data_IF_685397836260
#
_entry.id   IF_685397836260
#
_cell.length_a   1.000
_cell.length_b   1.000
_cell.length_c   1.000
_cell.angle_alpha   90.00
_cell.angle_beta   90.00
_cell.angle_gamma   90.00
#
_symmetry.space_group_name_H-M   'P 1'
#
loop_
_entity.id
_entity.type
_entity.pdbx_description
1 polymer ?
#
# COMPACT_ATOMS: atom_id res chain seq x y z
N UNK A 1 31.12 11.78 -0.54
CA UNK A 1 30.68 10.97 -0.55
C UNK A 1 28.79 11.25 -0.73
N UNK A 2 28.08 10.11 -1.56
CA UNK A 2 27.03 10.76 -2.42
C UNK A 2 26.10 9.67 -1.50
N UNK A 3 25.01 9.98 -0.89
CA UNK A 3 24.13 8.86 -0.41
C UNK A 3 23.53 7.90 -1.63
N UNK A 4 23.74 6.53 -1.70
CA UNK A 4 23.02 5.83 -2.67
C UNK A 4 21.56 6.39 -2.36
N UNK A 5 20.83 7.02 -2.84
CA UNK A 5 19.06 7.09 -2.61
C UNK A 5 18.76 5.83 -3.29
N UNK A 6 18.18 4.64 -2.32
CA UNK A 6 17.34 3.23 -2.39
C UNK A 6 15.91 4.68 -2.27
N UNK A 7 15.05 3.84 -2.82
CA UNK A 7 13.79 3.99 -2.60
C UNK A 7 12.87 3.66 -1.81
N UNK A 8 12.80 4.87 -0.82
CA UNK A 8 12.47 4.57 0.50
C UNK A 8 10.58 4.26 0.87
N UNK A 9 10.26 3.45 1.58
CA UNK A 9 8.81 3.61 1.86
C UNK A 9 7.98 4.76 2.29
N UNK A 10 7.00 4.40 1.50
CA UNK A 10 6.14 6.11 1.16
C UNK A 10 5.81 5.89 2.72
N UNK A 11 5.34 7.39 3.71
CA UNK A 11 5.22 8.33 4.84
C UNK A 11 4.17 8.85 4.56
N UNK A 12 3.05 8.42 5.56
CA UNK A 12 1.82 9.09 4.91
C UNK A 12 1.13 9.72 6.24
N UNK A 13 0.24 10.71 6.91
CA UNK A 13 -0.20 11.18 7.94
C UNK A 13 -1.51 10.25 7.81
N UNK A 14 -2.11 9.88 8.49
CA UNK A 14 -3.27 9.92 8.75
C UNK A 14 -4.30 10.87 8.63
N UNK A 15 -4.09 12.07 9.47
CA UNK A 15 -4.92 13.06 9.04
C UNK A 15 -5.50 13.75 7.38
N UNK A 16 -4.14 13.16 6.75
CA UNK A 16 -4.17 13.60 5.24
C UNK A 16 -4.87 12.59 4.78
N UNK A 17 -5.26 11.58 5.22
CA UNK A 17 -6.02 10.09 4.54
C UNK A 17 -7.63 10.51 5.02
N UNK A 18 -7.77 11.38 5.64
CA UNK A 18 -9.38 11.85 6.33
C UNK A 18 -10.38 12.83 4.76
N UNK A 19 -11.26 12.42 4.35
CA UNK A 19 -11.92 13.47 3.18
C UNK A 19 -12.25 14.78 4.61
N UNK A 20 -12.01 15.45 3.72
CA UNK A 20 -12.69 16.78 4.68
C UNK A 20 -13.75 16.38 3.86
N UNK A 21 -15.24 17.13 4.29
CA UNK A 21 -16.32 17.29 3.54
C UNK A 21 -15.96 18.25 2.27
N UNK A 22 -16.23 17.38 1.00
CA UNK A 22 -16.36 17.93 0.00
C UNK A 22 -15.80 17.56 -0.93
N UNK A 23 -14.91 18.14 -2.26
CA UNK A 23 -13.84 17.57 -2.63
C UNK A 23 -12.88 17.24 -1.98
N UNK A 24 -12.31 16.20 -2.93
CA UNK A 24 -10.90 16.07 -2.38
C UNK A 24 -9.91 16.70 -2.26
N UNK A 25 -8.75 17.29 -1.05
CA UNK A 25 -7.87 18.28 -0.95
C UNK A 25 -6.83 17.78 -1.44
N UNK A 26 -6.18 18.68 -2.16
CA UNK A 26 -4.55 18.50 -2.34
C UNK A 26 -3.54 17.56 -1.89
N UNK A 27 -3.98 17.77 -0.58
CA UNK A 27 -3.15 17.13 1.07
C UNK A 27 -3.70 15.27 0.62
N UNK A 28 -4.73 15.31 0.48
CA UNK A 28 -5.56 13.89 0.33
C UNK A 28 -5.43 13.42 -1.04
N UNK A 29 -5.29 14.21 -2.01
CA UNK A 29 -4.65 13.49 -3.57
C UNK A 29 -3.30 12.80 -3.59
N UNK A 30 -2.04 13.89 -2.87
CA UNK A 30 -1.04 13.44 -2.82
C UNK A 30 -0.13 12.44 -2.10
N UNK A 31 -1.03 12.15 -0.81
CA UNK A 31 -0.99 11.23 0.38
C UNK A 31 -1.77 9.93 -0.24
N UNK A 32 -2.87 9.81 -0.98
CA UNK A 32 -3.48 8.55 -1.59
C UNK A 32 -2.33 8.46 -2.47
N UNK A 33 -1.72 8.90 -3.78
CA UNK A 33 -0.72 8.85 -4.22
C UNK A 33 0.35 7.92 -3.73
N UNK A 34 1.21 8.65 -2.92
CA UNK A 34 2.67 8.42 -1.83
C UNK A 34 1.60 7.06 -1.10
N UNK A 35 0.51 6.75 -1.03
CA UNK A 35 0.75 5.33 -0.45
C UNK A 35 0.22 4.46 -1.61
N UNK A 36 -0.60 4.59 -2.63
CA UNK A 36 -0.83 3.69 -3.38
C UNK A 36 0.55 3.36 -4.37
N UNK A 37 1.15 3.85 -4.50
CA UNK A 37 2.73 4.16 -5.20
C UNK A 37 3.61 2.86 -3.75
N UNK A 38 3.77 3.43 -3.00
CA UNK A 38 4.38 2.23 -2.14
C UNK A 38 4.20 1.18 -1.57
N UNK A 39 2.59 0.70 -1.19
CA UNK A 39 1.66 -0.43 -1.93
C UNK A 39 2.43 -1.27 -3.26
N UNK A 40 2.29 -0.90 -4.20
CA UNK A 40 2.34 -1.05 -5.48
C UNK A 40 3.94 -1.87 -5.59
N UNK A 41 5.08 -0.84 -4.77
CA UNK A 41 6.11 -0.96 -4.82
C UNK A 41 6.93 -1.84 -3.70
N UNK A 42 6.26 -2.18 -2.73
CA UNK A 42 6.94 -2.47 -1.71
C UNK A 42 6.12 -2.71 -0.71
N UNK A 43 4.55 -3.34 -1.31
CA UNK A 43 3.92 -3.68 -0.64
C UNK A 43 3.52 -3.54 1.12
N UNK A 44 3.63 -1.86 1.34
CA UNK A 44 3.58 -1.95 2.37
C UNK A 44 4.03 -0.25 2.75
N UNK A 45 3.21 0.52 3.52
CA UNK A 45 3.86 2.16 4.05
C UNK A 45 3.99 2.47 5.17
N UNK A 46 4.01 3.37 5.45
CA UNK A 46 4.47 3.71 7.05
C UNK A 46 3.18 4.79 7.05
N UNK A 47 2.47 4.32 8.05
CA UNK A 47 1.48 5.74 8.54
C UNK A 47 1.31 6.82 9.35
N UNK A 48 1.55 7.47 9.46
CA UNK A 48 2.14 8.50 11.23
C UNK A 48 0.48 8.91 11.35
N UNK A 49 0.34 8.80 12.64
CA UNK A 49 -0.82 8.75 13.75
C UNK A 49 -0.54 9.93 14.24
N UNK A 50 -1.70 11.35 14.74
CA UNK A 50 -1.91 12.21 15.37
C UNK A 50 -0.71 12.26 16.43
N UNK A 51 -0.29 13.00 16.90
CA UNK A 51 0.29 13.49 18.08
C UNK A 51 -0.36 12.93 19.84
N UNK A 52 -1.53 13.25 19.55
CA UNK A 52 -2.21 12.84 20.69
C UNK A 52 -2.36 11.25 21.27
N UNK A 53 -2.31 10.23 20.08
CA UNK A 53 -2.40 9.10 20.01
C UNK A 53 -0.52 8.04 20.14
N UNK A 54 0.10 8.85 20.27
CA UNK A 54 1.63 8.19 20.38
C UNK A 54 1.42 7.97 21.83
N UNK A 55 0.87 8.41 23.02
CA UNK A 55 0.86 7.67 24.56
C UNK A 55 0.31 6.43 24.71
N UNK A 56 -1.06 6.15 23.62
CA UNK A 56 -1.40 4.91 23.66
C UNK A 56 -0.62 3.99 23.01
N UNK A 57 0.00 4.28 21.84
CA UNK A 57 0.96 3.05 20.94
C UNK A 57 1.91 3.07 22.32
N UNK A 58 2.95 3.64 22.70
CA UNK A 58 3.41 3.55 23.34
C UNK A 58 2.92 2.85 24.85
N UNK A 59 2.04 3.27 25.53
CA UNK A 59 1.49 2.28 26.54
C UNK A 59 1.73 1.07 26.25
N UNK A 60 0.62 0.66 24.85
CA UNK A 60 0.73 -0.55 24.27
C UNK A 60 1.44 -1.37 24.48
N UNK A 61 2.74 -0.98 23.66
CA UNK A 61 4.06 -1.79 23.45
C UNK A 61 4.71 -2.14 25.17
N UNK A 62 4.55 -1.07 26.03
CA UNK A 62 5.08 -1.33 27.12
C UNK A 62 4.33 -2.25 27.79
N UNK A 63 2.59 -2.11 27.98
CA UNK A 63 2.03 -3.25 28.21
C UNK A 63 2.67 -4.40 27.24
N UNK A 64 2.46 -4.60 26.55
CA UNK A 64 2.83 -6.08 25.56
C UNK A 64 4.22 -6.55 26.27
N UNK A 65 5.43 -5.56 26.42
CA UNK A 65 6.38 -6.08 27.11
C UNK A 65 6.14 -6.85 28.61
N UNK A 66 5.79 -5.46 29.52
CA UNK A 66 4.97 -6.11 30.69
C UNK A 66 4.77 -7.58 30.69
N UNK A 67 3.23 -7.28 30.18
CA UNK A 67 2.89 -8.70 29.61
C UNK A 67 3.16 -9.96 29.99
N UNK A 68 3.64 -10.15 28.33
CA UNK A 68 4.66 -10.86 28.34
C UNK A 68 6.16 -11.49 29.53
N UNK A 69 6.14 -10.42 29.80
CA UNK A 69 8.28 -10.89 30.89
C UNK A 69 6.77 -11.82 31.65
N UNK A 70 6.02 -11.02 32.42
CA UNK A 70 5.34 -11.84 33.86
C UNK A 70 5.10 -13.55 33.54
N UNK A 71 4.56 -13.87 32.28
CA UNK A 71 4.51 -15.55 32.25
C UNK A 71 5.32 -16.32 32.81
N UNK A 72 4.82 -17.23 33.07
CA UNK A 72 5.53 -18.52 33.22
C UNK A 72 6.42 -19.22 31.50
N UNK A 73 8.03 -19.65 31.77
CA UNK A 73 8.81 -20.09 31.22
C UNK A 73 8.40 -20.96 30.01
N UNK A 74 7.12 -21.75 30.47
CA UNK A 74 6.64 -22.79 29.94
C UNK A 74 5.19 -23.16 29.89
N UNK A 75 4.78 -22.39 29.00
CA UNK A 75 2.56 -22.59 28.79
C UNK A 75 2.33 -23.74 29.07
N UNK A 76 1.46 -24.69 29.56
CA UNK A 76 1.19 -25.78 29.53
C UNK A 76 1.15 -26.18 28.17
N UNK A 77 0.83 -27.44 27.81
CA UNK A 77 0.87 -28.64 26.83
C UNK A 77 -0.73 -27.79 25.91
N UNK A 78 -1.68 -27.61 26.60
CA UNK A 78 -2.94 -27.56 25.54
C UNK A 78 -3.14 -25.87 25.25
N UNK A 79 -2.22 -24.65 25.56
CA UNK A 79 -1.86 -23.76 25.02
C UNK A 79 -1.72 -23.75 23.83
N UNK A 80 -0.72 -24.32 23.11
CA UNK A 80 -0.08 -24.40 21.90
C UNK A 80 -1.25 -25.15 20.34
N UNK A 81 -1.86 -23.62 20.22
CA UNK A 81 -2.68 -23.43 19.37
C UNK A 81 -2.29 -24.13 17.88
N UNK A 82 -2.68 -25.29 17.70
CA UNK A 82 -2.76 -25.23 16.20
C UNK A 82 -3.52 -24.50 15.38
N UNK A 83 -3.31 -23.76 13.97
CA UNK A 83 -4.24 -23.40 13.16
C UNK A 83 -5.22 -23.81 12.82
N UNK A 84 -6.46 -24.42 13.81
CA UNK A 84 -7.51 -24.79 13.47
C UNK A 84 -8.68 -23.29 12.48
N UNK A 85 -8.54 -23.42 11.33
CA UNK A 85 -9.62 -22.41 10.30
C UNK A 85 -10.77 -22.38 10.79
N UNK A 86 -11.57 -23.20 11.55
CA UNK A 86 -12.86 -23.61 11.96
C UNK A 86 -13.45 -22.45 12.74
N UNK A 87 -12.63 -21.72 14.08
CA UNK A 87 -13.46 -20.57 14.71
C UNK A 87 -12.09 -19.52 14.59
N UNK A 88 -11.76 -19.05 12.96
CA UNK A 88 -10.77 -17.81 13.37
C UNK A 88 -11.52 -16.56 13.52
N UNK A 89 -12.87 -16.47 14.40
CA UNK A 89 -13.51 -15.19 14.71
C UNK A 89 -13.81 -15.01 15.83
N UNK A 90 -13.60 -16.51 16.66
CA UNK A 90 -13.79 -16.87 18.09
C UNK A 90 -12.59 -16.89 18.86
N UNK A 91 -11.02 -16.56 18.36
CA UNK A 91 -9.88 -16.36 19.18
C UNK A 91 -9.72 -15.31 19.83
N UNK A 92 -9.96 -15.73 21.23
CA UNK A 92 -9.21 -14.48 21.86
C UNK A 92 -8.71 -15.20 23.13
N UNK A 93 -7.73 -14.56 23.11
CA UNK A 93 -6.74 -15.13 24.80
C UNK A 93 -5.34 -15.85 24.64
N UNK A 94 -4.93 -15.82 25.05
CA UNK A 94 -2.90 -16.14 24.81
C UNK A 94 -3.09 -17.61 24.23
N UNK A 95 -2.28 -17.59 23.36
CA UNK A 95 -1.91 -18.77 22.86
C UNK A 95 0.30 -18.50 22.29
N UNK A 96 0.56 -19.78 21.91
CA UNK A 96 2.13 -20.00 21.27
C UNK A 96 1.87 -20.54 20.00
N UNK A 97 3.08 -20.03 19.22
CA UNK A 97 3.39 -20.61 17.89
C UNK A 97 5.06 -21.29 17.87
N UNK A 98 5.20 -22.65 18.38
CA UNK A 98 6.48 -23.17 18.38
C UNK A 98 7.34 -23.51 17.45
N UNK A 99 6.74 -23.24 16.20
CA UNK A 99 7.53 -23.18 14.78
C UNK A 99 7.87 -21.17 14.47
N UNK A 100 7.31 -20.75 14.93
CA UNK A 100 7.20 -19.36 14.88
C UNK A 100 8.22 -18.69 15.97
N UNK A 101 8.53 -19.87 16.76
CA UNK A 101 8.84 -18.79 18.19
C UNK A 101 8.49 -17.54 18.56
N UNK A 102 6.63 -17.75 18.56
CA UNK A 102 5.90 -16.57 18.80
C UNK A 102 5.03 -16.90 20.29
N UNK A 103 4.45 -16.43 21.14
CA UNK A 103 3.61 -16.18 21.77
C UNK A 103 2.66 -14.74 21.10
N UNK A 104 1.44 -15.09 21.53
CA UNK A 104 0.37 -14.07 21.10
C UNK A 104 -0.53 -14.11 21.93
N UNK A 105 -1.32 -12.93 22.26
CA UNK A 105 -2.60 -12.84 23.13
C UNK A 105 -3.37 -11.80 22.23
N UNK A 106 -4.64 -12.65 21.47
CA UNK A 106 -5.58 -12.12 21.21
C UNK A 106 -6.55 -11.22 21.02
N UNK A 107 -7.23 -10.02 21.17
CA UNK A 107 -8.20 -9.49 21.91
C UNK A 107 -9.38 -9.00 20.55
N UNK A 108 -10.54 -9.53 21.07
CA UNK A 108 -11.99 -8.92 19.93
C UNK A 108 -12.41 -8.13 20.76
N UNK A 109 -12.82 -7.65 20.60
CA UNK A 109 -14.43 -6.36 21.04
C UNK A 109 -15.69 -7.40 20.94
N UNK A 110 -16.20 -7.89 21.77
CA UNK A 110 -17.62 -8.36 21.48
C UNK A 110 -17.31 -9.22 22.90
N UNK A 111 -18.62 -10.33 22.97
CA UNK A 111 -18.94 -11.39 23.65
C UNK A 111 -18.27 -12.89 23.29
N UNK A 112 -16.82 -12.71 23.67
CA UNK A 112 -16.26 -13.51 23.36
C UNK A 112 -16.59 -14.86 24.44
N UNK A 113 -17.21 -15.91 24.08
CA UNK A 113 -17.27 -17.15 25.02
C UNK A 113 -15.98 -17.17 26.14
N UNK A 114 -16.23 -16.84 27.63
CA UNK A 114 -15.63 -17.34 27.98
C UNK A 114 -15.52 -18.82 28.65
N UNK A 115 -13.93 -19.10 28.28
CA UNK A 115 -13.33 -20.64 28.37
C UNK A 115 -13.84 -20.85 29.86
N UNK A 116 -14.17 -21.97 30.29
CA UNK A 116 -14.72 -22.03 31.65
C UNK A 116 -13.75 -22.48 33.13
N UNK A 117 -12.63 -21.77 32.71
CA UNK A 117 -11.33 -21.83 33.46
C UNK A 117 -11.26 -20.53 34.27
N UNK A 118 -11.74 -20.94 35.73
CA UNK A 118 -11.74 -20.00 36.66
C UNK A 118 -10.74 -18.90 36.97
N UNK A 119 -9.53 -19.19 36.63
CA UNK A 119 -8.34 -17.82 36.48
C UNK A 119 -8.41 -16.68 36.02
N UNK A 120 -8.29 -15.88 36.46
CA UNK A 120 -8.37 -14.25 35.99
C UNK A 120 -7.16 -14.15 35.48
N UNK A 121 -6.97 -14.32 34.02
CA UNK A 121 -6.49 -13.72 33.15
C UNK A 121 -6.57 -12.59 32.84
N UNK A 122 -5.50 -11.66 32.64
CA UNK A 122 -5.47 -10.18 32.52
C UNK A 122 -4.32 -10.17 31.67
N UNK A 123 -5.25 -9.23 30.37
CA UNK A 123 -4.37 -8.85 29.24
C UNK A 123 -3.70 -7.54 29.17
N UNK A 124 -2.54 -7.39 28.15
CA UNK A 124 -2.46 -6.25 28.06
C UNK A 124 -3.13 -5.25 27.99
N UNK A 125 -2.17 -4.13 29.05
CA UNK A 125 -3.22 -2.69 28.57
C UNK A 125 -3.93 -2.19 28.06
N UNK A 126 -4.80 -1.40 27.58
CA UNK A 126 -5.20 -0.45 26.57
C UNK A 126 -5.75 -0.71 25.11
N UNK A 127 -6.10 -2.28 24.83
CA UNK A 127 -6.12 -2.80 23.79
C UNK A 127 -7.75 -2.37 23.14
N UNK A 128 -8.48 -2.32 23.96
CA UNK A 128 -10.27 -1.60 23.31
C UNK A 128 -9.79 -0.19 23.26
N UNK A 129 -8.95 0.81 23.25
CA UNK A 129 -8.40 1.57 22.85
C UNK A 129 -7.80 1.73 21.39
N UNK A 130 -6.53 0.70 21.80
CA UNK A 130 -5.79 0.60 20.63
C UNK A 130 -6.49 0.18 19.15
N UNK A 131 -7.31 -0.77 19.31
CA UNK A 131 -8.24 -1.71 18.97
C UNK A 131 -9.21 -0.43 17.55
N UNK A 132 -9.73 0.23 18.65
CA UNK A 132 -10.23 1.71 18.44
C UNK A 132 -9.80 2.33 17.52
N UNK A 133 -8.54 2.96 17.97
CA UNK A 133 -7.72 3.93 16.90
C UNK A 133 -6.65 2.93 15.73
N UNK A 134 -6.74 1.88 15.50
CA UNK A 134 -6.31 1.17 14.49
C UNK A 134 -7.33 0.90 13.70
N UNK A 135 -8.33 0.24 14.20
CA UNK A 135 -10.01 -0.17 13.20
C UNK A 135 -10.45 1.10 12.36
N UNK A 136 -10.53 2.16 13.27
CA UNK A 136 -10.38 3.75 12.28
C UNK A 136 -9.66 3.89 11.36
N UNK A 137 -8.27 3.91 11.84
CA UNK A 137 -6.91 4.20 10.39
C UNK A 137 -6.76 3.43 9.28
N UNK A 138 -7.29 2.38 9.75
CA UNK A 138 -7.80 0.75 8.95
C UNK A 138 -8.56 1.10 7.68
N UNK A 139 -9.60 1.53 8.30
CA UNK A 139 -10.77 2.03 7.51
C UNK A 139 -10.61 3.17 6.70
N UNK A 140 -10.16 4.51 7.20
CA UNK A 140 -9.58 5.24 6.63
C UNK A 140 -8.68 5.17 5.40
N UNK A 141 -7.65 4.22 5.12
CA UNK A 141 -7.23 3.96 4.54
C UNK A 141 -7.59 2.51 3.01
N UNK A 142 -8.54 2.15 3.70
CA UNK A 142 -9.04 1.31 2.94
C UNK A 142 -9.92 2.25 1.71
N UNK A 143 -10.56 3.20 2.52
CA UNK A 143 -11.53 4.15 1.77
C UNK A 143 -10.60 4.99 0.91
N UNK A 144 -9.46 5.23 1.17
CA UNK A 144 -8.04 5.80 0.40
C UNK A 144 -7.59 4.97 -0.71
N UNK A 145 -7.73 3.68 -0.55
CA UNK A 145 -7.36 2.55 -1.18
C UNK A 145 -8.40 2.39 -2.73
N UNK A 146 -9.48 2.69 -2.18
CA UNK A 146 -11.02 2.97 -2.99
C UNK A 146 -11.27 3.45 -4.21
N UNK A 147 -10.47 4.87 -3.11
CA UNK A 147 -10.56 6.56 -4.00
C UNK A 147 -9.58 6.22 -5.51
N UNK A 148 -8.01 5.85 -4.51
CA UNK A 148 -7.51 5.28 -6.07
C UNK A 148 -7.67 4.54 -6.77
N UNK A 149 -8.27 3.15 -6.50
CA UNK A 149 -9.23 2.85 -7.40
C UNK A 149 -10.44 3.44 -8.38
N UNK A 150 -10.84 4.20 -8.21
CA UNK A 150 -11.63 4.81 -8.51
C UNK A 150 -13.30 4.06 -8.38
N UNK A 151 -13.34 3.57 -7.48
CA UNK A 151 -14.22 2.99 -7.21
C UNK A 151 -15.57 4.02 -6.38
N UNK A 152 -16.53 3.54 -5.84
CA UNK A 152 -17.45 4.78 -5.37
C UNK A 152 -17.55 4.65 -4.07
N UNK A 153 -17.83 5.75 -3.51
CA UNK A 153 -18.22 5.62 -1.98
C UNK A 153 -18.02 4.78 -1.56
N UNK A 154 -16.79 4.47 -0.32
CA UNK A 154 -17.32 3.21 0.84
C UNK A 154 -17.74 2.08 0.30
N UNK A 155 -16.51 1.49 -0.88
CA UNK A 155 -16.93 0.53 -1.52
C UNK A 155 -16.80 -1.36 -0.75
N UNK A 156 -15.97 -1.07 0.43
CA UNK A 156 -15.90 -2.21 1.10
C UNK A 156 -16.72 -2.44 2.38
N UNK A 157 -17.75 -1.03 2.04
CA UNK A 157 -18.58 -1.34 3.83
C UNK A 157 -19.05 -2.21 3.95
N UNK A 158 -19.69 -2.95 3.36
CA UNK A 158 -20.67 -4.24 3.14
C UNK A 158 -19.96 -5.40 3.62
N UNK A 159 -19.10 -5.55 3.30
CA UNK A 159 -17.61 -6.54 3.86
C UNK A 159 -17.29 -6.36 5.11
N UNK A 160 -17.64 -5.43 5.74
CA UNK A 160 -16.85 -4.83 7.64
C UNK A 160 -17.97 -4.92 8.37
N UNK A 161 -16.90 -5.18 9.92
CA UNK A 161 -17.92 -4.77 10.67
C UNK A 161 -18.90 -3.79 10.71
N UNK A 162 -19.66 -3.63 11.76
CA UNK A 162 -20.40 -2.33 12.41
C UNK A 162 -19.67 -1.49 13.13
N UNK A 163 -19.99 0.02 13.00
CA UNK A 163 -18.77 0.57 13.81
C UNK A 163 -20.33 1.65 14.41
N UNK A 164 -20.67 1.37 16.06
CA UNK A 164 -20.14 0.22 16.98
C UNK A 164 -21.23 -1.24 16.63
N UNK A 165 -20.11 -1.94 17.09
CA UNK A 165 -20.89 -3.65 16.75
C UNK A 165 -22.07 -3.52 17.20
N UNK A 166 -23.13 -4.51 16.79
CA UNK A 166 -24.37 -4.70 16.73
C UNK A 166 -24.45 -5.84 18.90
N UNK A 167 -25.57 -5.51 19.20
CA UNK A 167 -25.64 -6.15 20.51
C UNK A 167 -25.21 -7.85 20.27
N UNK A 168 -24.49 -8.30 20.64
CA UNK A 168 -24.01 -9.75 20.84
C UNK A 168 -23.16 -10.02 19.70
N UNK A 169 -22.59 -9.12 18.46
CA UNK A 169 -21.69 -9.76 17.69
C UNK A 169 -20.54 -9.69 18.46
N UNK A 170 -19.26 -10.46 17.94
CA UNK A 170 -18.07 -10.03 18.34
C UNK A 170 -17.50 -9.73 16.85
N UNK A 171 -16.59 -8.82 16.95
CA UNK A 171 -15.54 -8.22 15.82
C UNK A 171 -15.20 -9.52 15.05
N UNK A 172 -14.93 -9.70 13.73
CA UNK A 172 -14.38 -9.88 12.92
C UNK A 172 -12.96 -9.55 12.85
N UNK A 173 -12.80 -8.50 12.89
CA UNK A 173 -11.03 -8.02 13.17
C UNK A 173 -10.75 -8.29 14.25
N UNK A 174 -9.04 -8.57 14.81
CA UNK A 174 -8.70 -9.07 15.92
C UNK A 174 -7.10 -7.80 15.67
N UNK A 175 -7.18 -7.78 17.33
CA UNK A 175 -5.80 -6.80 17.78
C UNK A 175 -5.10 -8.12 18.23
N UNK A 176 -3.97 -8.42 17.32
CA UNK A 176 -2.94 -9.28 17.81
C UNK A 176 -1.80 -8.83 18.92
N UNK A 177 -1.06 -9.30 19.68
CA UNK A 177 -0.33 -8.57 20.68
C UNK A 177 0.72 -9.85 20.90
N UNK A 178 1.89 -9.48 19.87
CA UNK A 178 2.89 -10.30 19.49
C UNK A 178 4.45 -10.73 20.30
N UNK A 179 4.88 -11.59 20.69
CA UNK A 179 6.39 -11.72 21.46
C UNK A 179 7.05 -12.88 20.50
N UNK A 180 8.07 -12.23 20.02
CA UNK A 180 8.94 -12.95 19.14
C UNK A 180 10.08 -13.24 20.50
N UNK A 181 10.95 -14.49 19.83
CA UNK A 181 12.34 -14.73 20.23
C UNK A 181 12.82 -14.44 21.88
N UNK A 182 11.65 -15.34 22.53
CA UNK A 182 12.16 -14.74 23.94
C UNK A 182 12.56 -16.59 24.42
N UNK A 183 13.87 -16.25 25.41
CA UNK A 183 14.16 -17.44 26.26
C UNK A 183 13.83 -18.25 26.37
N UNK A 184 12.79 -17.76 27.18
CA UNK A 184 11.78 -18.84 27.96
C UNK A 184 11.55 -19.75 27.05
N UNK A 185 11.68 -19.57 26.02
CA UNK A 185 11.15 -20.70 24.77
C UNK A 185 11.87 -21.75 24.51
N UNK A 186 13.03 -21.63 25.22
CA UNK A 186 14.88 -23.18 25.16
C UNK A 186 14.20 -24.75 26.07
N UNK A 187 13.54 -24.47 26.97
CA UNK A 187 13.67 -25.19 27.63
C UNK A 187 13.17 -26.65 27.82
N UNK A 188 12.17 -26.76 26.44
CA UNK A 188 11.79 -27.86 26.26
C UNK A 188 12.90 -28.90 25.24
N UNK A 189 13.50 -27.96 24.69
CA UNK A 189 15.07 -28.47 23.92
C UNK A 189 16.36 -29.07 24.32
N UNK A 190 16.50 -28.61 25.90
CA UNK A 190 18.00 -28.38 26.51
C UNK A 190 17.69 -29.73 27.31
N UNK A 191 16.94 -30.44 27.36
CA UNK A 191 16.48 -31.95 28.41
C UNK A 191 17.29 -32.96 27.07
N UNK A 192 17.93 -32.55 25.98
CA UNK A 192 18.90 -33.36 25.64
C UNK A 192 20.51 -33.38 25.62
N UNK A 193 20.43 -32.00 26.46
CA UNK A 193 21.99 -31.13 26.59
C UNK A 193 22.55 -31.60 27.90
N UNK A 194 23.03 -32.84 28.10
CA UNK A 194 23.88 -33.57 29.11
C UNK A 194 24.66 -34.60 28.64
N UNK A 195 24.50 -34.79 27.17
CA UNK A 195 24.96 -35.78 26.47
C UNK A 195 25.90 -34.72 25.39
N UNK A 196 27.43 -34.45 25.59
CA UNK A 196 28.22 -34.09 24.45
C UNK A 196 28.12 -35.30 23.79
N UNK A 197 28.70 -34.31 22.12
CA UNK A 197 29.47 -35.06 21.37
C UNK A 197 28.32 -35.61 20.27
N UNK A 198 27.78 -34.62 19.42
CA UNK A 198 27.80 -34.36 18.00
C UNK A 198 27.18 -32.84 17.25
N UNK A 199 27.87 -32.42 16.40
CA UNK A 199 27.68 -30.89 16.30
C UNK A 199 26.33 -30.81 14.82
N UNK A 200 25.14 -31.76 15.28
CA UNK A 200 24.01 -31.30 14.70
C UNK A 200 23.80 -29.93 14.83
N UNK A 201 23.93 -29.22 13.86
CA UNK A 201 23.57 -27.88 12.85
C UNK A 201 21.85 -28.70 12.64
N UNK A 202 21.25 -28.00 14.13
CA UNK A 202 19.70 -27.83 14.06
C UNK A 202 19.68 -27.03 12.49
N UNK A 203 18.68 -28.20 11.66
CA UNK A 203 18.33 -27.49 10.40
C UNK A 203 17.22 -26.63 10.86
N UNK A 204 17.27 -25.21 10.63
CA UNK A 204 16.56 -24.32 10.67
C UNK A 204 15.58 -24.90 10.04
N UNK A 205 13.77 -25.02 9.98
CA UNK A 205 12.84 -24.89 8.88
C UNK A 205 12.77 -24.05 7.72
N UNK A 206 13.31 -23.75 6.80
CA UNK A 206 13.45 -22.67 6.23
C UNK A 206 12.14 -21.56 6.40
N UNK A 207 11.98 -20.17 6.62
CA UNK A 207 11.02 -19.99 6.94
C UNK A 207 9.95 -19.22 5.94
N UNK A 208 8.94 -20.12 6.29
CA UNK A 208 8.13 -19.92 5.18
C UNK A 208 7.16 -18.72 5.38
N UNK A 209 7.25 -17.93 4.35
CA UNK A 209 6.93 -16.51 4.44
C UNK A 209 5.08 -16.66 4.37
N UNK A 210 5.08 -15.68 4.86
CA UNK A 210 3.81 -15.45 5.93
C UNK A 210 3.10 -14.60 5.12
N UNK A 211 1.46 -14.93 4.55
CA UNK A 211 0.66 -13.85 4.61
C UNK A 211 -0.92 -14.15 4.87
N UNK A 212 -0.71 -12.40 5.33
CA UNK A 212 -2.53 -12.98 6.34
C UNK A 212 -3.62 -13.03 5.48
N UNK A 213 -4.59 -13.24 5.93
CA UNK A 213 -6.24 -13.51 5.50
C UNK A 213 -6.78 -12.29 5.48
N UNK A 214 -6.29 -11.36 5.94
CA UNK A 214 -6.65 -9.64 6.23
C UNK A 214 -7.20 -9.01 5.18
N UNK A 215 -7.89 -7.83 5.05
CA UNK A 215 -8.16 -6.98 3.87
C UNK A 215 -6.65 -5.88 4.39
N UNK A 216 -6.42 -5.79 5.41
CA UNK A 216 -5.39 -5.11 5.60
C UNK A 216 -4.69 -5.23 7.46
N UNK A 217 -3.95 -5.04 7.57
CA UNK A 217 -2.87 -5.18 8.97
C UNK A 217 -1.84 -4.01 9.11
N UNK A 218 -2.33 -3.64 10.25
CA UNK A 218 -1.07 -2.61 10.72
C UNK A 218 -0.62 -2.83 12.06
N UNK A 219 0.91 -2.59 11.91
CA UNK A 219 1.62 -3.21 12.54
C UNK A 219 2.79 -2.51 13.63
N UNK A 220 2.37 -2.30 15.05
CA UNK A 220 3.23 -1.18 15.69
C UNK A 220 4.53 -2.43 16.58
N UNK A 221 5.45 -2.33 16.39
CA UNK A 221 6.83 -2.73 16.96
C UNK A 221 7.63 -2.10 17.47
N UNK A 222 8.44 -2.36 18.85
CA UNK A 222 9.17 -2.11 19.55
C UNK A 222 11.00 -1.54 19.06
N UNK A 223 10.41 -2.83 18.36
CA UNK A 223 12.15 -3.54 17.81
C UNK A 223 12.11 -3.38 16.26
N UNK A 224 13.17 -2.90 15.37
CA UNK A 224 13.13 -3.60 13.90
C UNK A 224 13.16 -4.93 13.93
N UNK A 225 12.33 -5.82 12.70
CA UNK A 225 12.47 -6.97 12.62
C UNK A 225 11.56 -7.41 11.30
N UNK A 226 10.60 -6.51 11.14
CA UNK A 226 9.61 -7.12 10.57
C UNK A 226 10.11 -6.87 8.67
N UNK A 227 10.36 -7.88 8.09
CA UNK A 227 10.13 -8.18 6.80
C UNK A 227 8.97 -7.97 5.52
N UNK A 228 9.12 -7.26 4.58
CA UNK A 228 8.42 -7.34 3.79
C UNK A 228 8.72 -7.59 2.27
N UNK A 229 8.25 -8.76 1.10
CA UNK A 229 8.71 -8.89 0.09
C UNK A 229 8.10 -7.17 -0.73
N UNK A 230 9.24 -7.09 -1.51
CA UNK A 230 8.95 -5.80 -2.51
C UNK A 230 8.68 -6.23 -4.12
N UNK A 231 7.96 -5.95 -4.80
CA UNK A 231 7.80 -5.71 -6.49
C UNK A 231 8.89 -6.80 -6.96
N UNK A 232 10.03 -6.34 -6.45
CA UNK A 232 11.12 -6.82 -7.23
C UNK A 232 11.49 -8.19 -6.57
N UNK A 233 10.65 -8.76 -5.74
CA UNK A 233 10.97 -10.09 -4.86
C UNK A 233 12.29 -9.64 -4.02
N UNK A 234 12.32 -8.61 -3.33
CA UNK A 234 13.50 -8.53 -2.28
C UNK A 234 13.29 -8.37 -1.12
N UNK A 235 13.53 -9.35 0.25
CA UNK A 235 13.48 -8.43 1.66
C UNK A 235 13.84 -7.28 1.49
N UNK A 236 12.54 -6.47 2.44
CA UNK A 236 13.20 -5.34 3.00
C UNK A 236 12.75 -4.85 4.44
N UNK A 237 13.39 -4.52 5.20
CA UNK A 237 13.54 -4.17 6.11
C UNK A 237 12.37 -3.01 6.64
N UNK A 238 11.27 -2.93 7.01
CA UNK A 238 10.05 -2.26 6.98
C UNK A 238 9.90 -0.95 8.04
N UNK A 239 10.03 -1.63 9.47
CA UNK A 239 9.71 -1.25 10.70
C UNK A 239 11.37 -0.87 11.23
N UNK A 240 12.71 -0.41 10.34
CA UNK A 240 13.82 -0.11 10.83
C UNK A 240 14.07 1.29 11.09
N UNK A 241 13.01 2.30 11.27
CA UNK A 241 12.94 3.46 11.26
C UNK A 241 11.77 4.34 11.77
N UNK A 242 10.91 3.36 12.05
CA UNK A 242 9.55 3.75 12.50
C UNK A 242 9.74 4.96 14.15
N UNK A 243 9.34 5.88 13.94
CA UNK A 243 8.96 7.10 14.64
C UNK A 243 8.18 6.50 16.28
N UNK A 244 7.50 6.80 17.14
CA UNK A 244 7.06 6.66 18.28
C UNK A 244 5.42 7.07 17.79
N UNK A 245 5.09 7.34 16.60
CA UNK A 245 3.65 7.73 15.76
C UNK A 245 3.57 7.13 15.13
N UNK A 246 4.48 5.94 14.50
CA UNK A 246 4.14 5.88 13.38
C UNK A 246 3.94 3.90 13.50
N UNK A 247 3.28 3.34 12.02
CA UNK A 247 2.88 2.23 12.20
C UNK A 247 3.25 1.32 10.85
N UNK A 248 3.45 0.78 10.08
CA UNK A 248 3.93 -0.30 8.98
C UNK A 248 2.07 -0.90 8.68
N UNK A 249 1.81 -0.50 7.48
CA UNK A 249 0.64 -0.60 6.89
C UNK A 249 0.96 -1.75 5.64
N UNK A 250 0.03 -2.60 5.50
CA UNK A 250 0.61 -3.81 4.50
C UNK A 250 -0.54 -4.49 3.86
N UNK A 251 -1.16 -4.76 2.92
CA UNK A 251 -2.41 -5.56 2.30
C UNK A 251 -2.52 -7.15 2.68
N UNK A 252 -3.43 -7.84 2.91
CA UNK A 252 -3.69 -9.08 2.89
C UNK A 252 -4.07 -9.79 1.65
N UNK A 253 -4.51 -10.74 1.67
CA UNK A 253 -5.36 -11.78 0.63
C UNK A 253 -6.82 -11.29 0.40
N UNK A 254 -7.38 -11.22 1.59
CA UNK A 254 -8.93 -10.77 1.75
C UNK A 254 -9.23 -9.44 0.89
N UNK A 255 -7.93 -8.40 0.66
CA UNK A 255 -8.06 -7.02 0.07
C UNK A 255 -7.34 -7.41 -1.33
N UNK A 256 -6.50 -8.55 -1.76
CA UNK A 256 -6.22 -9.28 -2.96
C UNK A 256 -7.53 -9.61 -3.75
N UNK A 257 -8.42 -10.23 -2.78
CA UNK A 257 -9.62 -10.43 -3.66
C UNK A 257 -10.44 -9.57 -3.69
N UNK A 258 -10.99 -9.22 -2.82
CA UNK A 258 -12.13 -7.70 -3.24
C UNK A 258 -11.88 -6.71 -4.02
N UNK A 259 -10.51 -7.00 -4.56
CA UNK A 259 -10.12 -5.54 -5.71
C UNK A 259 -9.81 -6.85 -7.05
N UNK A 260 -10.35 -7.69 -6.85
CA UNK A 260 -10.19 -9.03 -8.08
C UNK A 260 -9.12 -8.38 -8.85
N UNK A 261 -7.23 -8.91 -7.54
CA UNK A 261 -6.24 -8.63 -8.10
C UNK A 261 -5.10 -7.19 -8.10
N UNK A 262 -5.99 -6.71 -7.79
CA UNK A 262 -5.54 -5.28 -8.49
C UNK A 262 -4.82 -4.23 -7.20
N UNK A 263 -5.08 -5.10 -5.84
CA UNK A 263 -3.96 -4.80 -4.99
C UNK A 263 -3.12 -5.85 -4.63
N UNK A 264 -2.00 -6.38 -4.88
CA UNK A 264 -1.46 -7.23 -4.57
C UNK A 264 -0.91 -7.60 -2.74
N UNK A 265 -1.13 -8.46 -2.22
CA UNK A 265 -0.97 -8.67 -0.94
C UNK A 265 0.20 -8.69 -0.56
N UNK A 266 1.01 -8.52 0.76
CA UNK A 266 2.44 -8.68 1.43
C UNK A 266 2.44 -10.07 1.79
N UNK A 267 3.71 -10.08 1.39
CA UNK A 267 4.66 -11.69 1.96
C UNK A 267 5.60 -10.76 2.49
N UNK A 268 5.12 -11.35 3.98
CA UNK A 268 6.12 -10.59 5.46
C UNK A 268 6.62 -11.97 6.25
N UNK A 269 7.65 -11.55 6.69
CA UNK A 269 8.65 -12.67 8.10
C UNK A 269 8.67 -11.52 8.80
N UNK A 270 9.36 -12.04 10.23
CA UNK A 270 9.47 -11.26 11.26
C UNK A 270 11.05 -12.29 11.25
N UNK A 271 11.98 -11.86 11.41
CA UNK A 271 13.31 -11.92 11.51
C UNK A 271 13.47 -12.23 13.22
N UNK A 272 14.17 -13.06 13.69
CA UNK A 272 14.80 -13.77 14.90
C UNK A 272 15.75 -13.47 15.66
N UNK A 273 16.48 -12.43 15.34
CA UNK A 273 17.85 -12.40 16.04
C UNK A 273 17.69 -12.70 17.52
N UNK A 274 18.41 -13.97 17.84
CA UNK A 274 18.93 -14.63 19.15
C UNK A 274 19.73 -13.79 20.05
N UNK A 275 20.63 -13.32 18.99
CA UNK A 275 22.34 -12.65 19.93
C UNK A 275 22.33 -11.42 21.03
N UNK A 276 21.11 -11.01 21.17
CA UNK A 276 20.58 -10.03 21.89
C UNK A 276 19.41 -9.47 22.87
N UNK A 277 18.72 -10.60 22.65
CA UNK A 277 17.64 -10.04 23.71
C UNK A 277 17.01 -11.43 25.07
N UNK A 278 17.18 -10.82 25.94
CA UNK A 278 16.46 -11.37 27.21
C UNK A 278 15.04 -11.02 26.92
N UNK A 279 14.56 -10.57 26.46
CA UNK A 279 13.17 -9.67 26.76
C UNK A 279 12.26 -9.80 25.09
N UNK A 280 12.73 -10.83 23.98
CA UNK A 280 11.79 -10.40 22.45
C UNK A 280 11.76 -9.53 22.20
N UNK A 281 11.08 -9.70 20.68
CA UNK A 281 10.22 -8.60 19.90
C UNK A 281 8.79 -8.19 20.50
N UNK A 282 8.66 -7.30 20.54
CA UNK A 282 7.24 -7.06 21.07
C UNK A 282 6.15 -6.11 19.78
N UNK A 283 5.36 -6.99 19.47
CA UNK A 283 4.49 -5.85 18.60
C UNK A 283 3.09 -5.87 18.50
N UNK A 284 2.14 -4.77 18.34
CA UNK A 284 1.02 -4.44 18.50
C UNK A 284 0.59 -5.07 16.33
N UNK A 285 -0.04 -5.75 16.46
CA UNK A 285 -0.92 -6.46 15.19
C UNK A 285 -2.19 -6.25 14.89
N UNK A 286 -2.78 -4.77 14.45
CA UNK A 286 -4.05 -5.31 13.69
C UNK A 286 -4.68 -5.67 12.59
N UNK A 287 -5.21 -6.67 12.62
CA UNK A 287 -6.10 -7.45 11.53
C UNK A 287 -7.47 -6.70 10.88
N UNK A 288 -7.54 -5.72 9.96
CA UNK A 288 -8.84 -6.14 9.60
C UNK A 288 -9.39 -6.72 8.84
N UNK A 289 -10.29 -7.96 9.21
CA UNK A 289 -10.75 -8.67 8.26
C UNK A 289 -12.40 -8.72 7.78
N UNK A 290 -12.64 -9.51 7.03
CA UNK A 290 -13.79 -9.24 6.48
C UNK A 290 -14.99 -10.02 7.29
N UNK A 291 -16.23 -9.80 6.97
CA UNK A 291 -17.36 -10.00 8.32
C UNK A 291 -17.73 -11.45 7.33
N UNK A 292 -18.06 -12.31 8.29
CA UNK A 292 -18.45 -14.11 8.18
C UNK A 292 -19.26 -14.26 7.05
N UNK A 293 -20.30 -13.78 7.41
CA UNK A 293 -21.63 -13.69 6.25
C UNK A 293 -21.73 -13.14 5.22
N UNK A 294 -20.78 -12.35 4.85
CA UNK A 294 -20.79 -11.53 3.48
C UNK A 294 -20.06 -12.52 2.26
N UNK A 295 -19.66 -11.84 1.60
CA UNK A 295 -18.64 -12.48 0.04
C UNK A 295 -18.20 -11.94 -0.83
N UNK A 296 -17.15 -12.27 -1.16
CA UNK A 296 -16.53 -11.26 -2.53
C UNK A 296 -17.01 -11.43 -3.93
N UNK A 297 -17.47 -10.34 -4.42
CA UNK A 297 -18.16 -10.64 -5.89
C UNK A 297 -17.67 -9.70 -6.86
N UNK A 298 -16.62 -8.70 -6.40
CA UNK A 298 -15.66 -7.75 -7.21
C UNK A 298 -16.93 -6.90 -7.90
N UNK A 299 -17.85 -6.70 -7.54
CA UNK A 299 -19.03 -5.91 -8.22
C UNK A 299 -18.60 -4.15 -8.06
N UNK A 300 -17.99 -4.08 -7.35
CA UNK A 300 -17.41 -2.31 -7.30
C UNK A 300 -16.72 -2.14 -7.93
N UNK A 301 -15.78 -3.22 -8.31
CA UNK A 301 -14.66 -3.06 -9.56
C UNK A 301 -14.68 -2.97 -10.65
N UNK A 302 -16.00 -4.43 -10.79
CA UNK A 302 -16.95 -4.26 -12.22
C UNK A 302 -17.46 -2.86 -12.57
N UNK A 303 -18.18 -2.17 -11.80
CA UNK A 303 -18.97 -1.01 -12.01
C UNK A 303 -18.10 0.17 -12.06
N UNK A 304 -16.77 0.60 -11.83
CA UNK A 304 -15.75 1.20 -11.92
C UNK A 304 -15.26 0.94 -12.96
N UNK A 305 -15.14 -0.27 -14.09
CA UNK A 305 -15.11 -0.94 -15.10
C UNK A 305 -13.37 -1.54 -15.76
N UNK A 306 -13.19 -2.42 -14.15
CA UNK A 306 -12.11 -2.92 -13.99
C UNK A 306 -12.77 -4.15 -14.70
N UNK A 307 -11.53 -4.95 -15.74
CA UNK A 307 -10.78 -6.31 -16.15
C UNK A 307 -11.07 -7.70 -15.12
N UNK A 308 -12.45 -8.28 -14.69
CA UNK A 308 -12.02 -9.10 -13.86
C UNK A 308 -12.14 -11.09 -14.74
N UNK A 309 -10.47 -10.85 -14.42
CA UNK A 309 -10.27 -12.48 -14.29
C UNK A 309 -11.39 -13.46 -14.25
N UNK A 310 -11.07 -14.78 -14.86
CA UNK A 310 -11.89 -15.58 -14.36
C UNK A 310 -12.13 -16.20 -13.24
N UNK A 311 -10.86 -16.17 -12.51
CA UNK A 311 -10.76 -16.74 -11.35
C UNK A 311 -11.73 -16.09 -10.13
N UNK A 312 -11.92 -14.78 -10.77
CA UNK A 312 -12.48 -13.56 -9.61
C UNK A 312 -14.11 -13.17 -9.50
N UNK A 313 -14.61 -13.92 -11.31
CA UNK A 313 -16.02 -14.00 -11.61
C UNK A 313 -16.87 -14.53 -10.98
N UNK A 314 -16.41 -15.62 -9.87
CA UNK A 314 -17.55 -15.96 -9.09
C UNK A 314 -17.71 -15.89 -7.25
N UNK A 315 -18.54 -15.52 -6.83
CA UNK A 315 -18.84 -14.88 -5.92
C UNK A 315 -17.71 -15.80 -4.58
N UNK A 316 -17.30 -15.31 -4.07
CA UNK A 316 -16.43 -16.25 -2.78
C UNK A 316 -16.69 -16.18 -1.66
N UNK A 317 -17.87 -16.92 -0.31
CA UNK A 317 -18.11 -16.69 0.76
C UNK A 317 -17.13 -16.02 1.46
N UNK A 318 -16.76 -15.37 2.69
CA UNK A 318 -15.79 -15.09 3.64
C UNK A 318 -15.59 -16.21 4.83
N UNK A 319 -16.30 -17.13 5.29
CA UNK A 319 -16.03 -18.34 5.68
C UNK A 319 -15.57 -19.58 5.19
N UNK A 320 -15.70 -19.34 3.73
CA UNK A 320 -15.00 -20.35 2.95
C UNK A 320 -13.92 -19.95 2.26
N UNK A 321 -13.28 -18.66 2.22
CA UNK A 321 -12.11 -18.49 1.91
C UNK A 321 -11.30 -17.64 3.32
N UNK A 322 -11.57 -17.71 4.21
CA UNK A 322 -10.56 -18.09 5.37
C UNK A 322 -10.76 -19.26 5.90
N UNK A 323 -11.30 -20.25 5.44
CA UNK A 323 -11.03 -21.62 6.04
C UNK A 323 -10.09 -22.80 5.27
N UNK A 324 -10.47 -22.27 3.71
CA UNK A 324 -9.24 -22.55 2.75
C UNK A 324 -7.85 -22.16 3.35
N UNK A 325 -6.89 -23.21 2.38
CA UNK A 325 -5.37 -22.45 2.29
C UNK A 325 -5.11 -21.94 1.15
N UNK A 326 -4.40 -21.00 1.85
CA UNK A 326 -3.96 -20.14 0.05
C UNK A 326 -2.57 -20.64 -0.13
N UNK A 327 -1.98 -21.08 -1.19
CA UNK A 327 -0.66 -21.70 -1.23
C UNK A 327 -0.10 -20.06 -2.09
N UNK A 328 0.92 -19.98 -1.10
CA UNK A 328 1.27 -18.34 -1.80
C UNK A 328 2.07 -18.65 -3.05
N UNK A 329 2.77 -19.90 -3.30
CA UNK A 329 3.54 -20.29 -4.62
C UNK A 329 2.78 -19.54 -5.90
N UNK A 330 1.21 -20.28 -6.17
CA UNK A 330 1.00 -19.52 -7.33
C UNK A 330 0.24 -18.07 -7.62
N UNK A 331 0.57 -17.33 -6.69
CA UNK A 331 0.17 -15.94 -6.63
C UNK A 331 1.75 -15.07 -6.97
N UNK A 332 2.97 -15.57 -7.07
CA UNK A 332 4.13 -14.99 -7.10
C UNK A 332 5.17 -16.01 -8.03
N UNK A 333 4.67 -16.71 -8.53
CA UNK A 333 5.74 -17.49 -9.84
C UNK A 333 5.02 -17.30 -11.18
N UNK A 334 3.73 -16.29 -11.39
CA UNK A 334 3.45 -16.31 -12.58
C UNK A 334 4.91 -15.28 -13.25
N UNK A 335 5.73 -15.81 -14.12
CA UNK A 335 6.62 -14.80 -15.14
C UNK A 335 6.40 -13.66 -15.40
N UNK A 336 6.18 -12.32 -15.18
CA UNK A 336 5.06 -11.09 -16.29
C UNK A 336 3.91 -11.27 -16.09
N UNK A 337 2.90 -11.14 -14.72
CA UNK A 337 1.77 -10.55 -14.94
C UNK A 337 2.19 -8.64 -15.03
N UNK A 338 1.82 -8.34 -16.11
CA UNK A 338 1.43 -6.70 -16.58
C UNK A 338 1.16 -5.81 -14.93
N UNK A 339 1.90 -5.26 -14.22
CA UNK A 339 1.65 -3.64 -14.42
C UNK A 339 1.44 -3.23 -14.85
N UNK A 340 -0.36 -3.13 -14.95
CA UNK A 340 -1.21 -1.66 -16.00
C UNK A 340 -0.39 -2.27 -17.47
N UNK A 341 -1.92 -3.35 -18.26
CA UNK A 341 -1.82 -2.74 -19.17
C UNK A 341 -3.16 -2.51 -19.59
N UNK A 342 -3.49 -1.00 -19.93
CA UNK A 342 -5.00 -0.49 -20.27
C UNK A 342 -5.21 -1.58 -21.37
N UNK A 343 -6.71 -2.21 -21.41
CA UNK A 343 -7.07 -2.48 -22.41
C UNK A 343 -7.41 -0.71 -23.58
N UNK A 344 -6.87 -0.43 -25.13
CA UNK A 344 -7.15 0.68 -25.29
C UNK A 344 -8.29 0.34 -25.50
N UNK A 345 -9.29 1.18 -25.36
CA UNK A 345 -10.66 1.95 -25.46
C UNK A 345 -10.31 2.35 -26.99
N UNK A 346 -11.18 1.90 -27.86
CA UNK A 346 -11.11 1.83 -28.71
C UNK A 346 -11.18 3.65 -29.73
N UNK A 347 -10.91 4.74 -28.72
CA UNK A 347 -11.09 6.18 -29.31
C UNK A 347 -10.05 6.64 -29.99
N UNK A 348 -8.71 6.65 -29.65
CA UNK A 348 -7.12 6.91 -30.15
C UNK A 348 -7.25 6.46 -31.65
N UNK A 349 -7.59 5.23 -32.13
CA UNK A 349 -7.19 5.36 -33.99
C UNK A 349 -9.00 6.24 -34.56
N UNK A 350 -9.96 5.94 -33.72
CA UNK A 350 -11.15 6.72 -34.59
C UNK A 350 -10.63 8.12 -34.73
N UNK A 351 -10.32 8.75 -33.67
CA UNK A 351 -9.47 10.21 -33.77
C UNK A 351 -8.89 10.68 -34.79
N UNK A 352 -7.43 9.74 -34.87
CA UNK A 352 -6.64 9.94 -36.14
C UNK A 352 -7.11 9.90 -37.37
N UNK A 353 -7.95 8.98 -37.36
CA UNK A 353 -8.62 8.85 -39.34
C UNK A 353 -9.40 10.16 -38.95
N UNK A 354 -10.33 10.32 -38.24
CA UNK A 354 -11.57 11.76 -38.35
C UNK A 354 -10.51 12.77 -38.88
N UNK A 355 -9.51 13.22 -37.88
CA UNK A 355 -8.43 14.40 -38.64
C UNK A 355 -7.16 14.50 -39.43
N UNK A 356 -7.23 13.26 -39.98
CA UNK A 356 -5.67 13.27 -41.36
C UNK A 356 -5.00 12.79 -40.73
N UNK A 357 -4.58 12.44 -39.14
CA UNK A 357 -3.31 12.61 -39.28
C UNK A 357 -2.36 11.19 -39.22
N UNK A 358 -1.54 11.37 -40.20
CA UNK A 358 -0.66 10.28 -40.65
C UNK A 358 0.62 10.03 -38.96
N UNK A 359 -0.12 9.48 -38.10
CA UNK A 359 0.54 8.56 -37.09
C UNK A 359 1.95 7.29 -37.48
N UNK A 360 2.96 8.21 -38.01
CA UNK A 360 4.41 7.09 -37.72
C UNK A 360 4.64 6.73 -36.57
N UNK A 361 4.74 5.18 -36.48
CA UNK A 361 5.55 4.08 -35.12
C UNK A 361 6.78 4.50 -35.54
N UNK A 362 7.84 4.28 -34.53
CA UNK A 362 8.87 4.18 -34.86
C UNK A 362 8.84 2.45 -34.39
N UNK A 363 9.68 1.23 -35.53
CA UNK A 363 9.93 0.04 -35.20
C UNK A 363 10.46 -0.10 -33.71
N UNK A 364 9.76 -1.51 -32.79
CA UNK A 364 10.78 -1.74 -31.49
C UNK A 364 12.02 -2.31 -31.73
N UNK A 365 12.64 -3.13 -33.20
CA UNK A 365 13.82 -3.06 -33.61
C UNK A 365 14.81 -1.86 -33.65
N UNK A 366 14.70 -0.74 -33.85
CA UNK A 366 15.09 0.20 -33.67
C UNK A 366 16.01 0.89 -32.16
N UNK A 367 14.41 0.73 -31.22
CA UNK A 367 14.91 1.51 -30.17
C UNK A 367 15.73 0.02 -28.88
N UNK A 368 15.35 -1.16 -29.23
CA UNK A 368 15.99 -1.96 -28.12
C UNK A 368 17.25 -1.97 -28.01
N UNK A 369 18.38 -1.24 -28.87
CA UNK A 369 19.75 -1.39 -28.50
C UNK A 369 20.61 -0.44 -28.05
N UNK A 370 19.17 1.16 -27.46
CA UNK A 370 19.60 2.35 -27.43
C UNK A 370 19.09 2.73 -25.60
N UNK A 371 18.12 1.42 -25.22
CA UNK A 371 17.73 1.85 -23.91
C UNK A 371 18.49 2.23 -23.16
N UNK A 372 19.84 1.62 -22.59
CA UNK A 372 21.12 1.92 -22.01
C UNK A 372 21.78 3.19 -22.57
N UNK A 373 21.95 3.35 -23.91
CA UNK A 373 22.86 4.16 -24.03
C UNK A 373 22.61 6.20 -24.15
N UNK A 374 23.44 6.43 -23.34
CA UNK A 374 23.66 8.08 -23.27
C UNK A 374 23.23 8.71 -24.87
N UNK A 375 23.45 8.42 -25.84
CA UNK A 375 23.71 8.58 -27.34
C UNK A 375 22.26 7.68 -28.19
N UNK A 376 20.79 8.20 -27.61
CA UNK A 376 20.07 7.44 -28.16
C UNK A 376 19.65 8.32 -29.53
N UNK A 377 19.31 8.08 -30.83
CA UNK A 377 18.81 8.42 -32.11
C UNK A 377 17.20 9.76 -31.59
N UNK A 378 17.14 9.61 -30.64
CA UNK A 378 15.55 10.57 -30.30
C UNK A 378 16.79 12.03 -29.13
N UNK A 379 18.01 12.02 -29.02
CA UNK A 379 18.74 12.94 -28.54
C UNK A 379 19.26 13.41 -29.70
N UNK A 380 19.44 12.85 -30.80
CA UNK A 380 20.35 14.11 -31.78
C UNK A 380 19.05 14.41 -32.34
N UNK A 381 17.57 14.03 -32.97
CA UNK A 381 16.87 14.19 -33.49
C UNK A 381 16.23 15.51 -32.34
N UNK A 382 16.45 15.14 -30.87
CA UNK A 382 16.11 16.84 -30.57
C UNK A 382 16.72 17.66 -30.54
N UNK A 383 18.05 17.67 -30.61
CA UNK A 383 18.85 18.61 -31.19
C UNK A 383 18.99 19.13 -32.84
N UNK A 384 18.42 18.62 -33.66
CA UNK A 384 17.77 18.72 -34.76
C UNK A 384 17.01 19.60 -34.89
N UNK A 385 16.03 19.65 -34.11
CA UNK A 385 14.64 20.15 -34.06
C UNK A 385 14.45 21.46 -32.97
N UNK A 386 15.97 21.49 -32.53
CA UNK A 386 16.00 22.91 -31.66
C UNK A 386 15.55 22.69 -30.26
N UNK A 387 15.03 21.47 -29.81
CA UNK A 387 13.90 20.91 -28.44
C UNK A 387 14.57 21.64 -26.84
N UNK A 388 13.53 22.48 -26.75
CA UNK A 388 14.57 22.98 -24.88
C UNK A 388 15.02 22.05 -24.34
N UNK A 389 15.75 22.09 -23.76
CA UNK A 389 16.47 21.76 -22.67
C UNK A 389 15.51 21.65 -21.16
N UNK A 390 15.46 20.18 -21.00
CA UNK A 390 14.36 20.39 -19.87
C UNK A 390 12.85 19.81 -19.85
N UNK A 391 12.42 19.86 -20.87
CA UNK A 391 11.30 19.47 -21.53
C UNK A 391 10.77 17.96 -21.64
N UNK A 392 10.08 17.04 -21.27
CA UNK A 392 10.58 15.84 -21.68
C UNK A 392 9.88 15.47 -22.72
N UNK A 393 10.63 14.71 -23.77
CA UNK A 393 10.13 14.60 -25.00
C UNK A 393 9.16 13.34 -24.95
N UNK A 394 8.09 13.03 -25.41
CA UNK A 394 6.69 12.09 -25.22
C UNK A 394 6.44 11.16 -26.63
N UNK A 395 6.96 9.88 -26.46
CA UNK A 395 6.23 9.58 -27.93
C UNK A 395 4.76 9.75 -28.22
N UNK A 396 4.48 9.63 -29.46
CA UNK A 396 2.63 10.21 -29.27
C UNK A 396 1.80 8.97 -29.99
N UNK A 397 2.58 7.79 -29.39
CA UNK A 397 1.98 6.36 -28.88
C UNK A 397 1.42 6.60 -27.35
N UNK A 398 1.85 7.41 -26.77
CA UNK A 398 1.81 7.65 -25.00
C UNK A 398 0.82 8.71 -24.80
N UNK A 399 -0.41 9.05 -25.90
CA UNK A 399 -1.40 10.06 -25.70
C UNK A 399 -2.17 9.91 -26.17
N UNK A 400 -3.86 9.25 -25.65
CA UNK A 400 -4.85 9.93 -26.15
C UNK A 400 -5.07 11.33 -26.62
N UNK A 401 -6.14 11.02 -27.73
CA UNK A 401 -6.42 12.10 -28.85
C UNK A 401 -7.15 13.16 -27.59
N UNK A 402 -8.01 13.52 -26.96
CA UNK A 402 -8.34 14.34 -25.73
C UNK A 402 -6.93 14.57 -24.95
N UNK A 403 -6.33 14.04 -24.77
CA UNK A 403 -5.24 14.47 -24.41
C UNK A 403 -4.03 14.82 -25.16
N UNK A 404 -4.32 14.82 -26.82
CA UNK A 404 -3.54 15.67 -27.68
C UNK A 404 -4.02 17.06 -27.70
N UNK A 405 -5.48 17.41 -28.04
CA UNK A 405 -6.34 18.72 -27.92
C UNK A 405 -5.95 19.42 -26.40
N UNK A 406 -5.90 18.58 -25.22
CA UNK A 406 -5.88 19.11 -23.90
C UNK A 406 -4.39 19.74 -24.11
N UNK A 407 -3.14 18.58 -24.41
CA UNK A 407 -1.88 19.46 -24.59
C UNK A 407 -1.74 20.81 -25.03
N UNK A 408 -2.37 21.09 -26.17
CA UNK A 408 -1.99 22.11 -27.42
C UNK A 408 -3.52 22.98 -26.20
N UNK A 409 -4.10 23.13 -26.12
CA UNK A 409 -4.62 23.97 -25.15
C UNK A 409 -4.10 24.71 -23.97
N UNK A 410 -3.64 23.45 -22.87
CA UNK A 410 -2.63 23.93 -22.27
C UNK A 410 -1.35 24.14 -21.95
N UNK A 411 -0.69 23.96 -23.55
CA UNK A 411 0.63 24.77 -23.54
C UNK A 411 0.87 26.14 -24.18
N UNK A 412 -0.49 26.07 -25.09
CA UNK A 412 -0.94 28.04 -24.95
C UNK A 412 -2.81 27.94 -24.93
N UNK A 413 -2.94 28.87 -23.57
CA UNK A 413 -3.96 29.22 -23.06
C UNK A 413 -4.94 29.84 -24.11
N UNK A 414 -5.77 29.52 -25.26
CA UNK A 414 -7.16 30.40 -26.00
C UNK A 414 -6.17 29.81 -27.34
N UNK A 415 -5.21 28.52 -27.66
CA UNK A 415 -4.67 28.10 -29.05
C UNK A 415 -6.51 27.80 -30.35
N UNK A 416 -7.44 27.23 -29.56
CA UNK A 416 -8.18 26.73 -29.91
C UNK A 416 -9.37 27.90 -30.68
N UNK A 417 -9.10 29.21 -29.66
CA UNK A 417 -9.99 30.10 -29.67
C UNK A 417 -9.16 31.54 -30.83
N UNK A 418 -7.71 31.20 -30.77
CA UNK A 418 -6.83 32.08 -31.79
C UNK A 418 -7.04 31.73 -33.42
N UNK A 419 -7.31 30.79 -33.42
CA UNK A 419 -7.26 30.05 -34.78
C UNK A 419 -8.34 29.36 -35.27
N UNK A 420 -9.56 30.29 -34.17
CA UNK A 420 -10.91 30.84 -35.18
C UNK A 420 -11.17 31.85 -35.97
N UNK A 421 -10.32 32.45 -35.10
CA UNK A 421 -10.57 34.60 -35.43
C UNK A 421 -9.39 34.62 -36.41
N UNK A 422 -7.87 34.23 -36.44
CA UNK A 422 -7.49 34.74 -37.66
C UNK A 422 -7.67 34.27 -39.07
N UNK A 423 -8.65 33.41 -39.42
CA UNK A 423 -9.33 32.79 -40.87
C UNK A 423 -9.84 34.04 -41.19
N UNK A 424 -10.77 34.65 -40.57
CA UNK A 424 -11.69 36.12 -40.77
C UNK A 424 -11.11 37.53 -40.77
N UNK A 425 -9.76 37.29 -40.16
CA UNK A 425 -9.06 38.63 -40.06
C UNK A 425 -7.67 38.92 -41.46
N UNK A 426 -7.35 37.55 -41.92
CA UNK A 426 -6.61 37.78 -43.27
C UNK A 426 -7.29 37.52 -44.29
N UNK A 427 -8.36 37.96 -44.33
CA UNK A 427 -8.80 38.24 -45.68
C UNK A 427 -9.33 39.58 -45.84
N UNK A 428 -9.29 40.18 -44.75
CA UNK A 428 -9.62 41.83 -44.77
C UNK A 428 -8.44 42.71 -44.48
N UNK A 429 -6.60 42.20 -44.30
CA UNK A 429 -5.71 43.05 -44.33
C UNK A 429 -4.66 42.94 -45.25
N UNK A 430 -5.17 42.39 -46.68
CA UNK A 430 -4.09 42.33 -47.48
C UNK A 430 -4.33 42.69 -49.01
N UNK A 431 -4.85 43.84 -48.47
CA UNK A 431 -5.06 45.46 -49.30
C UNK A 431 -4.75 46.71 -48.67
N UNK A 432 -4.01 46.76 -48.21
CA UNK A 432 -3.76 48.20 -47.34
C UNK A 432 -2.24 48.11 -47.44
N UNK A 433 -1.59 49.31 -48.15
CA UNK A 433 -0.48 49.53 -47.93
C UNK A 433 0.97 49.33 -47.41
N UNK A 434 2.36 48.70 -48.22
CA UNK A 434 3.14 49.49 -48.92
C UNK A 434 3.70 50.69 -47.80
N UNK A 435 4.83 51.05 -48.12
CA UNK A 435 5.57 52.18 -47.36
C UNK A 435 6.52 51.70 -46.18
N UNK A 436 7.19 51.86 -45.58
CA UNK A 436 8.86 52.45 -45.33
C UNK A 436 9.27 52.79 -44.18
N UNK A 437 10.71 52.71 -43.51
CA UNK A 437 10.98 51.68 -43.10
C UNK A 437 12.05 53.32 -41.45
N UNK A 438 12.66 52.44 -41.02
CA UNK A 438 13.86 53.16 -39.78
C UNK A 438 14.23 54.04 -38.81
N UNK A 439 15.12 54.28 -38.02
CA UNK A 439 16.05 54.77 -36.99
C UNK A 439 14.76 54.95 -35.60
N UNK A 440 15.70 54.37 -34.50
CA UNK A 440 17.50 54.37 -33.93
C UNK A 440 16.85 55.34 -32.50
N UNK A 441 17.93 54.54 -31.37
CA UNK A 441 18.53 55.66 -30.31
C UNK A 441 16.84 55.98 -29.20
N UNK A 442 17.95 56.15 -27.95
CA UNK A 442 18.99 56.01 -26.86
C UNK A 442 17.52 56.72 -25.60
N UNK A 443 18.50 55.76 -24.92
CA UNK A 443 19.07 56.09 -23.37
C UNK A 443 17.31 56.87 -22.28
N UNK A 444 17.56 56.13 -21.29
CA UNK A 444 17.77 56.84 -19.84
C UNK A 444 16.66 56.17 -18.97
N UNK A 445 17.29 55.62 -17.47
CA UNK A 445 16.97 55.40 -16.42
C UNK A 445 16.39 56.47 -15.64
N UNK A 446 14.85 56.13 -14.65
CA UNK A 446 14.71 57.24 -13.90
C UNK A 446 13.82 56.24 -13.05
N UNK A 447 13.91 56.15 -11.27
CA UNK A 447 13.82 56.02 -10.52
C UNK A 447 12.35 56.34 -9.77
N UNK A 448 11.88 55.86 -8.48
CA UNK A 448 11.24 56.49 -7.64
C UNK A 448 9.54 56.11 -7.68
N UNK A 449 9.05 55.48 -6.96
CA UNK A 449 8.30 55.26 -5.29
C UNK A 449 6.35 55.65 -6.21
N UNK A 450 6.02 55.23 -5.20
CA UNK A 450 4.48 55.30 -4.40
C UNK A 450 3.73 54.01 -4.04
N UNK A 451 3.25 53.67 -2.93
CA UNK A 451 3.20 54.31 -2.04
C UNK A 451 2.73 52.51 -1.10
N UNK A 452 3.25 52.62 0.08
CA UNK A 452 2.55 53.10 1.20
C UNK A 452 3.52 52.65 2.96
#
# INVERSE_FOLDING_TARGET
>A
MAGSGLPSLGRVKLTDLVPSDGLPSDSYKISVSILSQSLAQFSAVIIQFPASDGALLRSGIESARLYFHQRETYPPADIIHTNESREWCKTSGYYTDSHLWQETYDYRPGLTPSEPNDSIEFPPAGLPDIFALFGKAARDILDAIGYHLNLRSSPFVEILDNVPLRNREISSSVLSVCCHARPSFQGSQHHNITTQEDSQLIMYPDHDHQVDKSLLSLVKSDRAGLHIRDFQGRWILVDGDLGPQEAIVYPGLALYQATAGYVNPALHKTEINMEANMYGRCSLAFKLLPKSMTSFDCSEMRAAGYGIEAQFQLPVPVDDFMQRSHPTDSLFNRPGFQCFNFQPTHDVKDIADKKGIKLRFCNLKECESHIHSVDSPCANIRVEIGWPLGVPFVHPHDLPNKAKLGFLEAYEPGWTEAHQNSDRLVNTRLTLTESVPLISNIWATYDQIVKV
#
